data_IF_054581692149
#
_entry.id   IF_054581692149
#
_cell.length_a   1.000
_cell.length_b   1.000
_cell.length_c   1.000
_cell.angle_alpha   90.00
_cell.angle_beta   90.00
_cell.angle_gamma   90.00
#
_symmetry.space_group_name_H-M   'P 1'
#
loop_
_entity.id
_entity.type
_entity.pdbx_description
1 polymer ?
#
# COMPACT_ATOMS: atom_id res chain seq x y z
N UNK A 1 -2.44 -20.20 -22.69
CA UNK A 1 -1.39 -19.30 -22.23
C UNK A 1 -2.34 -18.24 -21.87
N UNK A 2 -2.59 -17.69 -20.76
CA UNK A 2 -3.20 -15.92 -20.54
C UNK A 2 -2.98 -15.23 -21.49
N UNK A 3 -3.97 -14.23 -22.33
CA UNK A 3 -3.68 -13.21 -23.29
C UNK A 3 -3.26 -11.87 -22.22
N UNK A 4 -2.27 -11.17 -23.29
CA UNK A 4 -2.02 -9.54 -22.57
C UNK A 4 -2.85 -8.64 -23.02
N UNK A 5 -3.78 -8.30 -22.17
CA UNK A 5 -5.01 -7.04 -22.26
C UNK A 5 -3.90 -6.07 -23.17
N UNK A 6 -4.60 -5.21 -24.22
CA UNK A 6 -3.94 -3.91 -25.08
C UNK A 6 -5.07 -2.96 -24.43
N UNK A 7 -4.87 -2.45 -23.81
CA UNK A 7 -5.68 -1.05 -22.97
C UNK A 7 -6.30 0.07 -24.27
N UNK A 8 -7.47 0.25 -23.84
CA UNK A 8 -8.05 1.23 -24.50
C UNK A 8 -7.50 2.68 -23.88
N UNK A 9 -7.79 4.14 -24.61
CA UNK A 9 -8.10 5.03 -24.20
C UNK A 9 -8.30 5.22 -23.23
N UNK A 10 -9.60 4.59 -22.56
CA UNK A 10 -10.24 5.00 -21.18
C UNK A 10 -9.59 4.09 -19.91
N UNK A 11 -8.90 3.03 -20.66
CA UNK A 11 -8.48 2.33 -19.26
C UNK A 11 -7.01 2.57 -19.19
N UNK A 12 -6.29 3.50 -20.09
CA UNK A 12 -5.09 4.13 -20.04
C UNK A 12 -5.19 5.52 -19.21
N UNK A 13 -6.46 6.02 -19.33
CA UNK A 13 -6.63 6.90 -18.39
C UNK A 13 -6.96 6.39 -16.73
N UNK A 14 -7.50 5.46 -16.17
CA UNK A 14 -7.93 5.09 -15.14
C UNK A 14 -7.05 4.59 -14.68
N UNK A 15 -5.66 4.06 -15.37
CA UNK A 15 -4.41 3.26 -14.77
C UNK A 15 -3.96 4.69 -14.12
N UNK A 16 -3.71 5.76 -15.20
CA UNK A 16 -2.97 6.80 -15.08
C UNK A 16 -3.79 8.10 -13.57
N UNK A 17 -4.69 8.00 -13.20
CA UNK A 17 -5.35 8.22 -12.28
C UNK A 17 -5.37 7.46 -11.02
N UNK A 18 -4.70 6.03 -10.91
CA UNK A 18 -5.05 5.30 -10.22
C UNK A 18 -3.69 5.79 -10.05
N UNK A 19 -2.32 5.42 -10.13
CA UNK A 19 -1.41 5.72 -10.50
C UNK A 19 -0.68 6.55 -9.52
N UNK A 20 -1.18 7.77 -10.30
CA UNK A 20 -0.91 9.23 -9.11
C UNK A 20 -1.43 8.78 -8.17
N UNK A 21 -3.05 8.54 -7.70
CA UNK A 21 -3.17 8.26 -6.52
C UNK A 21 -2.36 7.64 -5.64
N UNK A 22 -1.82 6.55 -5.74
CA UNK A 22 -0.86 5.42 -5.09
C UNK A 22 0.20 5.88 -4.80
N UNK A 23 0.67 7.16 -5.83
CA UNK A 23 2.19 7.88 -5.72
C UNK A 23 1.90 8.60 -4.20
N UNK A 24 0.75 9.45 -4.80
CA UNK A 24 0.39 10.76 -3.24
C UNK A 24 0.40 10.10 -2.32
N UNK A 25 -0.58 8.58 -2.12
CA UNK A 25 -0.67 8.45 -1.04
C UNK A 25 0.92 7.48 -0.47
N UNK A 26 1.72 7.28 -1.27
CA UNK A 26 3.02 6.92 -0.76
C UNK A 26 3.82 8.08 -0.32
N UNK A 27 3.84 9.31 -0.86
CA UNK A 27 4.58 10.33 -0.40
C UNK A 27 4.21 10.69 0.87
N UNK A 28 2.77 10.43 1.47
CA UNK A 28 1.99 11.27 2.28
C UNK A 28 2.85 10.05 3.55
N UNK A 29 2.69 8.95 3.20
CA UNK A 29 3.10 7.61 4.27
C UNK A 29 4.40 7.71 4.16
N UNK A 30 5.30 8.09 3.56
CA UNK A 30 6.96 8.38 3.95
C UNK A 30 7.07 9.40 4.89
N UNK A 31 6.49 10.73 4.72
CA UNK A 31 6.14 11.71 5.60
C UNK A 31 6.18 11.72 6.91
N UNK A 32 5.40 10.53 7.58
CA UNK A 32 5.24 10.25 8.84
C UNK A 32 5.91 8.89 9.33
N UNK A 33 6.60 8.40 8.48
CA UNK A 33 7.48 6.60 8.98
C UNK A 33 8.23 7.40 9.98
N UNK A 34 8.83 6.97 11.21
CA UNK A 34 9.50 7.20 12.28
C UNK A 34 9.84 6.03 12.94
N UNK A 35 11.68 6.09 13.31
CA UNK A 35 11.84 4.89 14.37
C UNK A 35 10.66 5.42 15.18
N UNK A 36 10.39 3.78 15.92
CA UNK A 36 9.35 3.37 17.43
C UNK A 36 8.03 3.01 16.69
N UNK A 37 7.60 3.56 15.60
CA UNK A 37 6.27 2.89 15.33
C UNK A 37 6.19 1.46 15.38
N UNK A 38 5.04 0.64 15.12
CA UNK A 38 4.93 -0.34 14.92
C UNK A 38 4.13 -0.35 13.10
N UNK A 39 4.60 -1.77 12.58
CA UNK A 39 4.38 -1.78 11.17
C UNK A 39 2.76 -2.01 11.44
N UNK A 40 2.26 -2.37 12.29
CA UNK A 40 0.52 -2.17 12.04
C UNK A 40 -0.11 -0.65 12.45
N UNK A 41 0.69 0.54 13.07
CA UNK A 41 0.50 1.72 13.28
C UNK A 41 0.27 2.11 11.75
N UNK A 42 1.36 1.93 10.86
CA UNK A 42 1.75 2.19 9.39
C UNK A 42 0.96 1.43 8.62
N UNK A 43 0.62 0.33 8.63
CA UNK A 43 -0.78 -0.21 8.14
C UNK A 43 -2.38 0.53 8.48
N UNK A 44 -2.61 0.60 9.94
CA UNK A 44 -3.34 1.64 9.98
C UNK A 44 -3.87 2.91 9.35
N UNK A 45 -2.64 3.83 9.65
CA UNK A 45 -2.74 5.29 8.77
C UNK A 45 -2.67 4.97 7.25
N UNK A 46 -2.19 4.18 6.64
CA UNK A 46 -2.33 3.47 5.12
C UNK A 46 -3.86 3.45 4.72
N UNK A 47 -4.63 3.29 5.91
CA UNK A 47 -5.91 2.78 5.47
C UNK A 47 -6.81 3.95 5.68
N UNK A 48 -6.54 4.82 6.54
CA UNK A 48 -6.86 6.29 6.81
C UNK A 48 -6.72 7.15 5.48
N UNK A 49 -5.67 7.21 5.04
CA UNK A 49 -5.19 7.93 3.86
C UNK A 49 -5.98 7.18 2.61
N UNK A 50 -5.80 6.06 2.15
CA UNK A 50 -6.92 5.59 1.09
C UNK A 50 -8.54 5.89 1.13
N UNK A 51 -8.60 5.71 2.29
CA UNK A 51 -10.30 6.05 2.43
C UNK A 51 -10.37 7.52 2.47
N UNK A 52 -9.30 8.15 2.84
CA UNK A 52 -10.17 9.90 2.58
C UNK A 52 -9.70 10.34 1.11
N UNK A 53 -8.98 9.65 0.47
CA UNK A 53 -8.78 9.68 -0.81
C UNK A 53 -10.35 9.08 -1.87
N UNK A 54 -11.05 8.66 -0.91
CA UNK A 54 -11.97 7.92 -2.14
C UNK A 54 -12.13 6.12 -2.24
N UNK A 55 -10.86 5.75 -2.45
CA UNK A 55 -10.59 4.79 -2.31
C UNK A 55 -10.53 3.75 -2.26
N UNK A 56 -10.05 2.71 -2.05
CA UNK A 56 -9.92 1.06 -1.43
C UNK A 56 -8.70 0.56 -1.85
N UNK A 57 -7.56 -0.07 -0.70
CA UNK A 57 -7.11 -0.72 -0.71
C UNK A 57 -6.90 -1.95 -1.73
N UNK A 58 -6.08 -2.20 -2.53
CA UNK A 58 -6.23 -3.67 -3.64
C UNK A 58 -5.51 -5.14 -2.56
N UNK A 59 -4.66 -4.57 -1.81
CA UNK A 59 -4.83 -6.13 -0.54
C UNK A 59 -5.57 -6.41 0.35
N UNK A 60 -6.48 -5.27 0.95
CA UNK A 60 -7.31 -5.96 2.38
C UNK A 60 -8.59 -6.19 1.55
N UNK A 61 -8.87 -8.14 1.82
CA UNK A 61 -8.80 -9.50 1.62
C UNK A 61 -8.64 -9.90 0.39
N UNK A 62 -7.71 -9.42 0.07
CA UNK A 62 -7.17 -9.87 -1.53
C UNK A 62 -6.85 -11.60 -1.26
N UNK A 63 -6.93 -12.31 -1.58
CA UNK A 63 -6.86 -14.12 -0.82
C UNK A 63 -6.66 -13.81 0.63
N UNK A 64 -7.39 -13.22 1.41
CA UNK A 64 -7.86 -13.14 3.03
C UNK A 64 -6.01 -12.74 3.45
N UNK A 65 -5.83 -11.58 2.80
CA UNK A 65 -4.73 -10.55 3.21
C UNK A 65 -5.24 -9.89 4.14
N UNK A 66 -4.42 -9.45 4.93
CA UNK A 66 -5.54 -8.90 6.10
C UNK A 66 -5.19 -7.33 6.40
N UNK A 67 -4.09 -6.98 5.83
CA UNK A 67 -3.56 -5.45 5.90
C UNK A 67 -3.88 -4.70 4.80
N UNK A 68 -3.71 -3.35 4.89
CA UNK A 68 -4.06 -2.44 3.66
C UNK A 68 -2.73 -2.55 3.24
N UNK A 69 -1.55 -2.75 3.46
CA UNK A 69 -0.30 -2.55 2.79
C UNK A 69 0.47 -4.14 3.47
N UNK A 70 1.12 -3.88 2.06
CA UNK A 70 2.76 -5.20 2.71
C UNK A 70 3.74 -3.99 3.19
N UNK A 71 4.28 -4.52 4.52
CA UNK A 71 5.19 -4.08 5.23
C UNK A 71 6.47 -4.49 5.53
N UNK A 72 7.35 -4.99 4.58
CA UNK A 72 8.28 -6.26 4.51
C UNK A 72 9.97 -5.57 4.69
N UNK A 73 10.16 -5.64 6.14
CA UNK A 73 11.39 -5.04 7.14
C UNK A 73 12.78 -5.91 7.30
N UNK A 74 13.89 -5.55 6.61
CA UNK A 74 15.13 -6.43 6.28
C UNK A 74 14.63 -7.49 5.99
N UNK A 75 14.82 -8.82 6.90
CA UNK A 75 14.82 -10.17 5.68
C UNK A 75 13.65 -10.97 5.66
N UNK A 76 12.70 -9.94 5.35
CA UNK A 76 11.26 -10.14 4.93
C UNK A 76 11.66 -9.59 3.30
N UNK A 77 11.07 -10.71 2.30
CA UNK A 77 11.12 -10.31 0.78
C UNK A 77 10.23 -9.62 0.82
N UNK A 78 8.79 -10.07 0.89
CA UNK A 78 7.95 -9.51 0.39
C UNK A 78 6.58 -9.85 1.09
N UNK A 79 5.12 -9.14 1.29
CA UNK A 79 4.26 -9.16 1.33
C UNK A 79 3.69 -9.67 3.66
N UNK A 80 5.08 -8.80 3.76
CA UNK A 80 4.85 -8.60 4.95
C UNK A 80 3.90 -8.33 5.48
N UNK A 81 2.98 -8.85 7.08
CA UNK A 81 1.92 -8.43 7.64
C UNK A 81 2.18 -7.12 8.86
N UNK A 82 1.17 -6.10 9.07
CA UNK A 82 1.70 -5.05 10.06
C UNK A 82 1.02 -5.71 10.74
N UNK A 83 2.18 -5.22 12.05
CA UNK A 83 1.47 -6.23 13.60
C UNK A 83 2.83 -5.00 14.88
N UNK A 84 3.01 -5.90 15.78
CA UNK A 84 3.86 -5.09 16.79
C UNK A 84 5.11 -5.02 16.67
N UNK A 85 5.90 -5.12 15.78
CA UNK A 85 7.24 -5.22 15.37
C UNK A 85 7.27 -3.45 15.29
N UNK A 86 8.03 -2.79 15.48
CA UNK A 86 8.64 -1.76 16.03
C UNK A 86 9.57 -1.59 14.97
N UNK A 87 9.55 -0.35 13.99
CA UNK A 87 10.81 0.23 13.40
C UNK A 87 12.17 0.61 14.18
N UNK A 88 13.03 0.50 13.05
CA UNK A 88 14.22 1.10 14.34
C UNK A 88 15.24 1.81 13.30
N UNK A 89 16.11 2.86 13.54
CA UNK A 89 16.75 3.48 12.97
C UNK A 89 17.89 2.16 12.46
N UNK A 90 18.52 2.64 11.26
CA UNK A 90 18.88 1.55 10.47
C UNK A 90 19.56 1.65 8.99
#
# INVERSE_FOLDING_TARGET
MPTIPIKDAAGIAGMRASCRLARMILEELVNRLEPGRTTGEVDRWAGEVIAKSGARSAFLGYRKFPGQLCISVNEEVVHGIGGSRRLAYG
#
